data_IF_923059745571
#
_entry.id   IF_923059745571
#
_cell.length_a   1.000
_cell.length_b   1.000
_cell.length_c   1.000
_cell.angle_alpha   90.00
_cell.angle_beta   90.00
_cell.angle_gamma   90.00
#
_symmetry.space_group_name_H-M   'P 1'
#
loop_
_entity.id
_entity.type
_entity.pdbx_description
1 polymer ?
#
# COMPACT_ATOMS: atom_id res chain seq x y z
N UNK A 1 5.27 16.87 -20.68
CA UNK A 1 5.20 15.95 -20.59
C UNK A 1 6.99 15.39 -20.18
N UNK A 2 6.80 14.75 -19.01
CA UNK A 2 7.52 14.25 -18.16
C UNK A 2 8.52 12.74 -18.02
N UNK A 3 9.67 12.66 -18.65
CA UNK A 3 9.99 11.09 -19.08
C UNK A 3 10.51 10.63 -17.69
N UNK A 4 10.77 11.16 -16.56
CA UNK A 4 11.23 10.69 -15.41
C UNK A 4 10.45 9.25 -14.51
N UNK A 5 11.33 8.60 -13.79
CA UNK A 5 10.01 7.67 -13.38
C UNK A 5 9.50 8.05 -12.22
N UNK A 6 8.50 6.91 -12.04
CA UNK A 6 7.74 6.87 -10.56
C UNK A 6 8.44 6.57 -9.98
N UNK A 7 8.91 7.02 -8.55
CA UNK A 7 9.30 6.19 -7.43
C UNK A 7 8.29 5.34 -6.65
N UNK A 8 8.46 4.11 -6.63
CA UNK A 8 7.40 3.23 -5.27
C UNK A 8 8.12 2.77 -4.12
N UNK A 9 8.03 3.05 -2.95
CA UNK A 9 8.89 1.80 -1.86
C UNK A 9 7.44 1.48 -0.81
N UNK A 10 7.88 0.56 -0.54
CA UNK A 10 7.69 -0.52 0.64
C UNK A 10 8.41 -0.94 1.80
N UNK A 11 8.27 -1.61 2.84
CA UNK A 11 8.54 -2.29 3.67
C UNK A 11 8.84 -3.41 3.31
N UNK A 12 8.96 -3.96 2.22
CA UNK A 12 8.98 -5.26 1.82
C UNK A 12 8.25 -5.86 -0.10
N UNK A 13 7.65 -6.57 -0.29
CA UNK A 13 6.88 -7.55 -1.46
C UNK A 13 5.60 -6.67 -1.44
N UNK A 14 4.70 -6.03 -0.19
CA UNK A 14 3.66 -5.90 -0.53
C UNK A 14 3.24 -4.75 -1.64
N UNK A 15 4.17 -3.77 -1.02
CA UNK A 15 3.70 -2.45 -2.59
C UNK A 15 3.33 -3.11 -3.69
N UNK A 16 3.93 -3.88 -4.42
CA UNK A 16 3.93 -4.16 -6.02
C UNK A 16 1.98 -4.66 -5.64
N UNK A 17 1.38 -4.92 -4.86
CA UNK A 17 0.11 -4.98 -5.00
C UNK A 17 -0.45 -3.33 -6.14
N UNK A 18 0.21 -2.10 -5.10
CA UNK A 18 0.15 -0.98 -5.56
C UNK A 18 0.75 -0.79 -7.25
N UNK A 19 1.79 -1.44 -7.26
CA UNK A 19 2.70 -1.18 -8.97
C UNK A 19 1.48 -1.77 -9.64
N UNK A 20 1.09 -3.36 -9.48
CA UNK A 20 -0.04 -3.56 -10.26
C UNK A 20 -0.99 -2.70 -11.00
N UNK A 21 -1.51 -1.54 -9.94
CA UNK A 21 -2.64 -0.83 -9.89
C UNK A 21 -1.77 0.01 -10.98
N UNK A 22 -0.79 0.48 -10.74
CA UNK A 22 -0.47 1.49 -11.28
C UNK A 22 0.00 1.64 -12.76
N UNK A 23 0.43 0.10 -13.04
CA UNK A 23 0.69 -0.50 -14.12
C UNK A 23 -0.18 -0.12 -15.02
N UNK A 24 -1.55 -0.76 -14.24
CA UNK A 24 -2.56 -0.84 -14.90
C UNK A 24 -3.51 0.32 -15.49
N UNK A 25 -3.44 1.44 -15.03
CA UNK A 25 -3.85 2.55 -15.26
C UNK A 25 -2.68 3.87 -16.22
N UNK A 26 -1.38 3.63 -15.73
CA UNK A 26 -0.60 4.20 -16.60
C UNK A 26 0.22 3.34 -17.35
N UNK A 27 0.32 2.83 -18.11
CA UNK A 27 1.35 1.61 -18.50
C UNK A 27 2.12 2.52 -19.44
N UNK A 28 2.23 3.84 -19.35
CA UNK A 28 3.79 4.49 -20.47
C UNK A 28 3.96 5.12 -19.15
N UNK A 29 4.32 4.70 -17.81
CA UNK A 29 5.27 5.22 -17.10
C UNK A 29 6.27 4.75 -16.62
N UNK A 30 7.39 4.61 -16.59
CA UNK A 30 8.46 4.31 -15.70
C UNK A 30 8.16 3.65 -14.18
N UNK A 31 8.41 3.13 -14.15
CA UNK A 31 8.26 2.97 -12.48
C UNK A 31 9.66 1.92 -11.89
N UNK A 32 10.44 3.06 -10.96
CA UNK A 32 11.44 2.59 -9.75
C UNK A 32 10.84 1.69 -8.37
N UNK A 33 10.51 0.42 -7.99
CA UNK A 33 10.26 0.11 -6.83
C UNK A 33 11.34 -0.62 -6.37
N UNK A 34 11.16 0.34 -4.63
CA UNK A 34 11.87 -0.21 -4.08
C UNK A 34 10.79 -0.84 -2.33
N UNK A 35 11.97 -2.29 -2.05
CA UNK A 35 11.07 -2.95 -0.87
C UNK A 35 12.28 -3.63 0.23
N UNK A 36 12.21 -2.48 1.13
CA UNK A 36 12.84 -2.65 2.20
C UNK A 36 13.14 -3.97 3.04
N UNK A 37 13.80 -4.82 2.52
CA UNK A 37 13.13 -6.32 3.01
C UNK A 37 14.23 -6.72 3.99
N UNK A 38 15.19 -5.72 4.56
CA UNK A 38 16.34 -6.14 5.57
C UNK A 38 15.51 -5.73 6.76
N UNK A 39 15.07 -4.84 6.75
CA UNK A 39 14.31 -3.93 7.79
C UNK A 39 12.97 -4.21 8.27
N UNK A 40 11.71 -5.30 7.71
CA UNK A 40 10.70 -5.77 8.00
C UNK A 40 10.76 -6.73 9.65
N UNK A 41 9.89 -6.37 10.06
CA UNK A 41 8.24 -5.72 9.86
C UNK A 41 8.57 -4.28 10.25
N UNK A 42 7.53 -3.54 9.59
CA UNK A 42 7.73 -2.14 10.02
C UNK A 42 6.44 -1.96 10.68
N UNK A 43 5.27 -3.04 10.91
CA UNK A 43 3.87 -3.04 11.64
C UNK A 43 4.09 -2.93 13.18
N UNK A 44 5.28 -3.05 13.72
CA UNK A 44 5.39 -3.05 15.06
C UNK A 44 6.87 -2.00 15.25
N UNK A 45 6.97 -1.47 14.60
CA UNK A 45 8.06 -0.30 14.67
C UNK A 45 7.73 1.42 15.65
N UNK A 46 8.53 1.65 16.35
CA UNK A 46 8.13 3.32 16.52
C UNK A 46 7.95 4.56 15.47
N UNK A 47 7.37 5.79 15.40
CA UNK A 47 7.15 6.07 14.39
C UNK A 47 8.43 7.00 14.12
N UNK A 48 9.46 7.15 15.12
CA UNK A 48 11.05 8.03 14.74
C UNK A 48 11.78 6.73 13.77
N UNK A 49 11.67 5.71 14.33
CA UNK A 49 12.32 4.57 13.30
C UNK A 49 12.03 4.17 12.13
N UNK A 50 10.31 4.57 11.95
CA UNK A 50 9.93 4.68 10.49
C UNK A 50 9.96 5.64 10.16
N UNK A 51 10.37 7.12 10.33
CA UNK A 51 10.68 8.01 9.50
C UNK A 51 12.22 7.81 9.13
N UNK A 52 13.05 7.36 10.20
CA UNK A 52 14.44 7.05 9.78
C UNK A 52 14.70 6.83 8.48
N UNK A 53 14.01 5.40 8.47
CA UNK A 53 14.11 4.11 7.56
C UNK A 53 13.44 4.89 6.40
N UNK A 54 12.13 5.43 6.58
CA UNK A 54 11.41 5.61 5.03
C UNK A 54 12.20 7.11 4.74
N UNK A 55 13.09 7.75 5.55
CA UNK A 55 13.85 9.01 4.65
C UNK A 55 14.98 8.74 3.79
N UNK A 56 16.09 7.39 4.34
CA UNK A 56 16.86 6.25 3.70
C UNK A 56 16.00 5.57 2.47
N UNK A 57 14.76 5.39 2.32
CA UNK A 57 14.09 4.58 1.41
C UNK A 57 13.71 5.60 0.28
N UNK A 58 13.55 6.90 0.80
CA UNK A 58 13.61 8.20 -0.07
C UNK A 58 14.45 8.81 -0.72
N UNK A 59 15.57 8.16 0.06
CA UNK A 59 16.92 9.05 -0.44
C UNK A 59 17.63 8.11 -1.62
N UNK A 60 17.39 6.91 -1.20
CA UNK A 60 17.66 6.26 -2.84
C UNK A 60 16.78 6.53 -3.85
N UNK A 61 15.34 6.36 -3.67
CA UNK A 61 14.96 6.58 -4.45
C UNK A 61 15.55 8.00 -5.38
N UNK A 62 15.54 9.19 -4.84
CA UNK A 62 15.72 10.39 -5.33
C UNK A 62 16.55 10.17 -5.89
N UNK A 63 17.88 9.39 -5.94
CA UNK A 63 19.18 9.26 -6.90
C UNK A 63 19.22 8.46 -8.28
N UNK A 64 17.59 8.53 -9.05
CA UNK A 64 17.20 8.39 -9.76
C UNK A 64 16.24 8.66 -10.67
N UNK A 65 16.15 10.43 -10.37
CA UNK A 65 15.80 11.77 -10.92
C UNK A 65 13.87 11.19 -10.97
N UNK A 66 13.46 10.86 -9.68
CA UNK A 66 12.13 10.76 -9.50
C UNK A 66 11.03 11.39 -9.91
N UNK A 67 9.70 11.80 -10.85
CA UNK A 67 9.48 12.95 -10.79
C UNK A 67 7.81 12.97 -9.69
N UNK A 68 7.59 11.29 -9.21
CA UNK A 68 7.03 11.59 -8.07
C UNK A 68 6.78 10.33 -6.98
N UNK A 69 6.52 10.68 -5.88
CA UNK A 69 6.89 8.99 -5.20
C UNK A 69 5.35 8.46 -4.53
N UNK A 70 5.04 8.03 -4.36
CA UNK A 70 3.90 6.71 -3.82
C UNK A 70 4.68 6.06 -2.58
N UNK A 71 4.83 6.13 -1.58
CA UNK A 71 4.32 5.64 -0.40
C UNK A 71 3.52 4.23 -0.15
N UNK A 72 3.57 3.73 -0.61
CA UNK A 72 2.95 1.89 -0.72
C UNK A 72 2.61 1.41 0.59
N UNK A 73 3.45 1.69 1.67
CA UNK A 73 3.12 0.98 2.88
C UNK A 73 2.39 2.15 3.58
N UNK A 74 0.96 0.79 4.57
CA UNK A 74 0.19 2.03 4.94
C UNK A 74 0.97 2.28 6.42
N UNK A 75 1.96 1.55 6.99
CA UNK A 75 2.11 1.65 7.99
C UNK A 75 3.07 3.22 7.81
N UNK A 76 4.06 3.04 7.04
CA UNK A 76 4.63 4.62 6.88
C UNK A 76 4.01 5.55 6.32
N UNK A 77 2.63 5.47 5.52
CA UNK A 77 1.72 6.68 5.29
C UNK A 77 0.87 7.11 6.43
N UNK A 78 0.80 6.11 7.64
CA UNK A 78 0.15 6.65 8.78
C UNK A 78 1.22 7.31 9.88
N UNK A 79 2.38 7.13 9.56
CA UNK A 79 2.98 7.80 10.43
C UNK A 79 4.06 8.87 9.98
N UNK A 80 5.03 8.56 8.72
CA UNK A 80 5.84 9.62 8.36
C UNK A 80 5.56 10.33 7.00
N UNK A 81 4.62 10.08 6.08
CA UNK A 81 4.54 11.10 5.38
C UNK A 81 4.09 12.37 5.66
N UNK A 82 3.90 12.93 6.23
CA UNK A 82 3.45 14.63 6.12
C UNK A 82 4.63 15.00 6.48
N UNK A 83 6.09 14.53 7.14
CA UNK A 83 7.03 14.88 6.82
C UNK A 83 7.84 14.83 6.01
N UNK A 84 7.67 13.36 5.24
CA UNK A 84 8.28 12.70 3.92
C UNK A 84 7.83 13.96 2.89
N UNK A 85 6.91 14.46 2.71
CA UNK A 85 6.00 15.48 1.75
C UNK A 85 6.42 16.67 2.11
N UNK A 86 7.26 17.70 3.02
CA UNK A 86 7.07 18.41 3.48
C UNK A 86 8.87 18.53 3.24
N UNK A 87 9.52 17.37 2.94
CA UNK A 87 11.14 17.30 3.03
C UNK A 87 11.04 17.08 1.53
N UNK A 88 10.28 16.95 0.35
CA UNK A 88 10.86 16.95 -0.93
C UNK A 88 9.90 18.11 -1.66
N UNK A 89 10.23 18.23 -3.02
CA UNK A 89 10.21 19.15 -3.75
C UNK A 89 9.13 18.84 -4.56
N UNK A 90 8.66 17.56 -5.12
CA UNK A 90 8.36 16.49 -6.20
C UNK A 90 6.82 16.05 -5.07
N UNK A 91 5.92 15.72 -5.81
CA UNK A 91 4.90 15.33 -5.16
C UNK A 91 5.09 13.70 -4.28
N UNK A 92 4.90 13.44 -3.13
CA UNK A 92 4.97 12.69 -2.32
C UNK A 92 3.45 12.49 -1.98
N UNK A 93 3.21 10.71 -2.29
CA UNK A 93 1.61 10.35 -2.08
C UNK A 93 1.31 9.20 -1.21
N UNK A 94 0.81 9.04 -0.61
CA UNK A 94 0.62 8.30 0.57
C UNK A 94 -1.01 7.15 -0.16
N UNK A 95 -1.20 6.16 1.01
CA UNK A 95 -2.40 5.54 0.89
C UNK A 95 -3.76 5.61 1.58
N UNK A 96 -3.29 6.70 2.62
CA UNK A 96 -4.77 7.40 3.90
C UNK A 96 -5.19 8.01 2.92
N UNK A 97 -5.14 8.96 2.75
CA UNK A 97 -5.97 10.23 1.72
C UNK A 97 -6.98 9.78 0.67
N UNK A 98 -6.27 8.79 -0.40
CA UNK A 98 -6.98 8.18 -1.27
C UNK A 98 -8.32 7.03 -0.59
N UNK A 99 -8.07 6.40 0.12
CA UNK A 99 -8.25 5.16 0.79
C UNK A 99 -9.72 6.08 1.05
N UNK A 100 -9.02 7.07 2.25
CA UNK A 100 -10.55 7.69 2.59
C UNK A 100 -11.37 8.47 2.21
N UNK A 101 -10.91 9.18 0.68
CA UNK A 101 -12.02 8.93 -0.02
C UNK A 101 -12.62 8.74 -0.70
N UNK A 102 -11.88 7.55 -1.36
CA UNK A 102 -12.37 6.30 -2.06
C UNK A 102 -13.80 5.54 -1.09
N UNK A 103 -13.49 5.45 0.07
CA UNK A 103 -14.06 4.53 1.34
C UNK A 103 -15.66 5.69 1.80
N UNK A 104 -15.32 7.22 1.96
CA UNK A 104 -16.23 8.20 2.23
C UNK A 104 -17.32 8.65 1.22
N UNK A 105 -16.92 8.23 -0.34
CA UNK A 105 -17.61 7.95 -1.33
C UNK A 105 -18.75 6.63 -1.66
N UNK A 106 -17.90 5.78 -0.76
CA UNK A 106 -19.05 4.12 -1.14
C UNK A 106 -19.75 4.17 -0.04
N UNK A 107 -19.76 4.40 1.20
CA UNK A 107 -20.15 4.20 1.99
C UNK A 107 -21.45 4.83 1.87
N UNK A 108 -22.73 4.18 2.09
CA UNK A 108 -24.25 4.58 2.38
C UNK A 108 -24.85 4.87 3.66
N UNK A 109 -24.29 3.98 4.64
CA UNK A 109 -24.74 4.03 6.00
C UNK A 109 -23.88 4.69 6.96
N UNK A 110 -22.76 5.31 6.65
CA UNK A 110 -21.69 6.23 7.12
C UNK A 110 -20.90 5.26 8.58
N UNK A 111 -21.00 3.53 7.99
CA UNK A 111 -20.36 2.83 9.08
C UNK A 111 -18.74 2.20 8.12
N UNK A 112 -17.98 2.69 8.40
CA UNK A 112 -16.76 2.08 7.97
C UNK A 112 -15.49 1.76 8.33
N UNK A 113 -15.21 0.46 8.03
CA UNK A 113 -14.23 -0.61 8.66
C UNK A 113 -13.14 -0.51 8.30
N UNK A 114 -11.75 -0.45 8.91
CA UNK A 114 -10.38 -0.50 8.51
C UNK A 114 -9.61 -1.71 9.03
N UNK A 115 -9.25 -2.67 8.30
CA UNK A 115 -8.20 -3.63 8.73
C UNK A 115 -6.71 -2.84 8.15
N UNK A 116 -5.85 -2.93 9.29
CA UNK A 116 -4.07 -2.59 9.13
C UNK A 116 -3.74 -3.38 10.38
N UNK A 117 -2.53 -2.91 9.61
CA UNK A 117 -0.95 -3.01 10.81
C UNK A 117 -1.44 -2.40 12.37
N UNK A 118 -0.67 -3.29 13.35
CA UNK A 118 -0.49 -2.66 14.80
C UNK A 118 -0.90 -0.80 14.60
N UNK A 119 0.32 -0.95 14.40
CA UNK A 119 1.07 1.12 14.15
C UNK A 119 0.25 1.31 13.14
N UNK A 120 -0.40 1.51 12.17
CA UNK A 120 -1.27 1.64 11.39
C UNK A 120 -2.62 2.41 12.08
N UNK A 121 -3.32 0.94 12.73
CA UNK A 121 -4.24 1.42 13.56
C UNK A 121 -3.76 2.36 15.62
N UNK A 122 -3.05 1.73 15.57
CA UNK A 122 -2.35 3.04 16.90
C UNK A 122 -2.24 4.68 16.47
N UNK A 123 -1.55 4.51 15.15
CA UNK A 123 -1.91 6.19 14.67
C UNK A 123 -3.00 6.94 14.51
N UNK A 124 -4.09 6.76 14.28
CA UNK A 124 -5.28 7.00 14.25
C UNK A 124 -5.45 7.94 13.13
N UNK A 125 -4.93 7.61 11.60
CA UNK A 125 -4.84 8.40 10.52
C UNK A 125 -5.98 8.39 10.21
N UNK A 126 -6.27 7.08 9.89
CA UNK A 126 -7.70 6.79 8.95
C UNK A 126 -8.69 7.46 9.51
N UNK A 127 -8.66 7.45 10.94
CA UNK A 127 -10.17 7.82 11.47
C UNK A 127 -9.97 9.45 11.77
N UNK A 128 -9.18 10.00 11.62
CA UNK A 128 -8.99 11.72 11.65
C UNK A 128 -8.93 11.79 10.16
N UNK A 129 -8.89 11.50 8.76
CA UNK A 129 -8.77 11.69 7.93
C UNK A 129 -10.33 11.36 7.63
N UNK A 130 -10.76 10.12 7.71
CA UNK A 130 -12.51 10.26 7.68
C UNK A 130 -13.53 10.92 8.05
N UNK A 131 -12.92 11.54 9.61
CA UNK A 131 -13.48 12.59 10.11
C UNK A 131 -13.76 13.82 9.78
N UNK A 132 -12.45 13.87 8.78
CA UNK A 132 -12.07 15.47 8.78
C UNK A 132 -13.24 15.46 7.06
N UNK A 133 -13.53 14.34 6.13
CA UNK A 133 -13.88 14.23 4.94
C UNK A 133 -15.46 14.52 5.42
N UNK A 134 -15.87 13.64 6.29
CA UNK A 134 -17.26 13.46 6.71
C UNK A 134 -17.64 13.00 8.36
N UNK A 135 -17.98 14.18 9.26
CA UNK A 135 -17.67 13.75 10.65
C UNK A 135 -18.94 13.12 10.80
N UNK A 136 -19.83 12.61 10.22
CA UNK A 136 -20.82 11.66 10.20
C UNK A 136 -20.38 9.96 10.20
N UNK A 137 -19.10 9.69 9.73
CA UNK A 137 -18.40 8.67 9.32
C UNK A 137 -17.97 7.71 10.76
N UNK A 138 -18.89 6.68 11.01
CA UNK A 138 -18.24 5.88 12.08
C UNK A 138 -17.07 5.08 11.87
N UNK A 139 -16.00 4.80 12.46
CA UNK A 139 -14.84 4.26 11.44
C UNK A 139 -15.00 3.32 12.93
N UNK A 140 -15.04 1.62 12.24
CA UNK A 140 -14.37 -0.01 13.07
C UNK A 140 -12.87 -0.36 12.74
N UNK A 141 -12.14 0.29 13.37
CA UNK A 141 -11.40 -0.71 13.52
C UNK A 141 -10.37 -2.21 14.11
N UNK A 142 -9.61 -2.89 13.30
CA UNK A 142 -9.04 -3.94 13.40
C UNK A 142 -7.65 -3.56 13.38
N UNK A 143 -6.99 -4.33 14.04
CA UNK A 143 -5.13 -4.75 13.50
C UNK A 143 -5.37 -6.05 13.41
N UNK A 144 -4.72 -6.29 12.36
CA UNK A 144 -4.51 -8.13 11.85
C UNK A 144 -3.25 -8.10 11.45
N UNK A 145 -2.59 -8.94 12.90
CA UNK A 145 -1.40 -8.80 12.44
C UNK A 145 -0.55 -10.18 11.44
N UNK A 146 -1.26 -11.10 12.13
CA UNK A 146 -1.18 -12.13 11.33
C UNK A 146 -1.26 -12.37 9.56
N UNK A 147 -2.05 -11.61 9.17
CA UNK A 147 -2.23 -11.26 7.61
C UNK A 147 -0.89 -11.23 6.84
N UNK A 148 0.16 -10.38 7.14
CA UNK A 148 0.96 -10.41 6.53
C UNK A 148 2.15 -11.29 6.62
N UNK A 149 2.36 -12.15 7.71
CA UNK A 149 3.26 -13.57 8.09
C UNK A 149 2.41 -14.68 6.80
N UNK A 150 1.31 -14.87 7.34
CA UNK A 150 0.51 -15.44 6.38
C UNK A 150 0.84 -15.90 4.78
N UNK A 151 -0.01 -14.40 4.77
CA UNK A 151 0.48 -13.82 3.02
C UNK A 151 2.19 -14.31 2.70
N UNK A 152 3.27 -13.81 3.25
CA UNK A 152 4.31 -13.84 2.64
C UNK A 152 4.96 -15.56 2.55
N UNK A 153 4.00 -16.37 3.46
CA UNK A 153 4.46 -17.69 3.78
C UNK A 153 3.55 -18.49 2.83
N UNK A 154 2.69 -17.53 1.67
CA UNK A 154 2.08 -18.13 0.75
C UNK A 154 0.43 -18.99 1.34
N UNK A 155 0.15 -18.44 2.26
CA UNK A 155 -1.29 -19.06 2.74
C UNK A 155 -2.09 -17.81 2.67
N UNK A 156 -3.02 -17.40 1.31
CA UNK A 156 -3.55 -16.19 0.77
C UNK A 156 -4.74 -16.80 0.12
N UNK A 157 -4.82 -18.31 -0.19
CA UNK A 157 -5.69 -19.09 -1.35
C UNK A 157 -6.83 -19.02 -0.38
N UNK A 158 -8.35 -18.98 -0.84
CA UNK A 158 -9.30 -20.17 -0.60
C UNK A 158 -9.66 -20.83 -0.50
N UNK A 159 -9.86 -21.89 0.45
CA UNK A 159 -9.60 -22.78 1.29
C UNK A 159 -8.41 -23.10 1.68
N UNK A 160 -7.96 -22.75 2.28
CA UNK A 160 -6.92 -22.88 3.47
C UNK A 160 -7.19 -22.41 4.44
N UNK A 161 -7.31 -23.48 5.51
CA UNK A 161 -7.74 -22.91 6.88
C UNK A 161 -7.18 -22.47 7.79
N UNK A 162 -5.89 -21.96 7.63
CA UNK A 162 -5.02 -21.34 8.70
C UNK A 162 -5.58 -19.93 8.37
N UNK A 163 -5.87 -19.19 7.06
CA UNK A 163 -5.93 -17.83 6.92
C UNK A 163 -7.00 -18.16 6.97
N UNK A 164 -8.07 -18.49 6.86
CA UNK A 164 -9.59 -18.73 6.77
C UNK A 164 -10.42 -18.56 7.98
N UNK A 165 -9.47 -19.47 8.75
CA UNK A 165 -9.63 -19.43 10.59
C UNK A 165 -9.29 -17.71 11.45
N UNK A 166 -8.70 -17.14 11.19
CA UNK A 166 -7.82 -15.93 11.50
C UNK A 166 -8.68 -14.88 10.76
N UNK A 167 -9.04 -14.77 9.27
CA UNK A 167 -9.33 -14.10 8.68
C UNK A 167 -11.07 -14.00 9.57
N UNK A 168 -11.83 -14.86 9.93
CA UNK A 168 -12.75 -14.96 10.12
C UNK A 168 -12.84 -14.37 11.51
N UNK A 169 -11.66 -14.58 12.32
CA UNK A 169 -11.23 -14.17 13.88
C UNK A 169 -11.25 -12.57 13.58
N UNK A 170 -10.64 -12.32 12.69
CA UNK A 170 -10.60 -10.48 12.61
C UNK A 170 -11.66 -9.73 11.73
N UNK A 171 -12.54 -10.39 11.17
CA UNK A 171 -13.36 -10.00 10.47
C UNK A 171 -15.16 -9.92 11.20
N UNK A 172 -15.54 -11.34 11.63
CA UNK A 172 -16.52 -11.42 12.20
C UNK A 172 -16.91 -10.39 13.13
N UNK A 173 -16.29 -9.88 14.16
CA UNK A 173 -16.69 -8.89 14.79
C UNK A 173 -16.94 -7.55 13.90
N UNK A 174 -16.05 -7.32 13.39
CA UNK A 174 -16.00 -5.98 12.49
C UNK A 174 -17.84 -5.98 11.50
N UNK A 175 -17.84 -7.32 10.53
CA UNK A 175 -18.97 -7.76 10.10
C UNK A 175 -20.38 -7.21 11.05
N UNK A 176 -20.44 -7.58 12.24
CA UNK A 176 -21.45 -7.56 13.25
C UNK A 176 -21.62 -6.09 13.38
N UNK A 177 -20.67 -5.21 13.22
CA UNK A 177 -20.82 -3.49 13.28
C UNK A 177 -21.61 -3.14 12.53
N UNK A 178 -21.82 -3.91 11.29
CA UNK A 178 -23.06 -3.48 10.49
C UNK A 178 -22.03 -2.53 9.73
N UNK A 179 -20.91 -2.38 9.25
CA UNK A 179 -20.34 -1.19 8.12
C UNK A 179 -20.39 -1.70 6.72
N UNK A 180 -20.65 -1.17 5.75
CA UNK A 180 -21.01 -0.98 4.22
C UNK A 180 -19.56 -0.98 3.51
N UNK A 181 -18.55 -0.82 4.13
CA UNK A 181 -17.48 -0.06 3.64
C UNK A 181 -16.07 -0.62 4.21
N UNK A 182 -14.86 -1.44 3.71
CA UNK A 182 -13.63 -1.77 4.16
C UNK A 182 -12.69 -1.55 3.36
N UNK A 183 -11.90 -0.66 4.47
CA UNK A 183 -10.57 -0.09 3.90
C UNK A 183 -9.56 -0.96 4.35
N UNK A 184 -9.20 -1.58 3.12
CA UNK A 184 -7.91 -2.73 3.24
C UNK A 184 -6.40 -1.76 3.22
N UNK A 185 -6.41 -1.40 4.84
CA UNK A 185 -5.05 -0.20 4.97
C UNK A 185 -3.81 -1.20 4.60
N UNK A 186 -3.24 -2.41 4.48
CA UNK A 186 -2.12 -2.83 4.17
C UNK A 186 -1.96 -3.30 2.82
N UNK A 187 -1.14 -3.33 2.42
CA UNK A 187 -0.61 -3.60 0.81
C UNK A 187 -0.39 -5.32 0.71
N UNK A 188 -0.51 -5.65 1.88
CA UNK A 188 -0.61 -7.15 1.70
C UNK A 188 -1.75 -7.96 1.49
N UNK A 189 -2.94 -7.33 1.87
CA UNK A 189 -4.36 -7.46 1.59
C UNK A 189 -5.36 -7.71 0.48
N UNK A 190 -4.72 -6.91 -0.49
CA UNK A 190 -5.47 -7.12 -1.57
C UNK A 190 -5.03 -8.67 -2.05
N UNK A 191 -4.00 -9.31 -1.82
CA UNK A 191 -3.91 -10.95 -1.88
C UNK A 191 -5.19 -11.71 -1.38
N UNK A 192 -5.72 -11.10 -0.25
CA UNK A 192 -6.71 -11.59 0.40
C UNK A 192 -8.20 -11.58 0.37
N UNK A 193 -8.93 -10.53 -1.00
CA UNK A 193 -9.69 -10.01 -1.34
C UNK A 193 -11.11 -11.02 -1.10
N UNK A 194 -10.38 -12.22 -2.23
CA UNK A 194 -11.64 -13.04 -1.99
C UNK A 194 -12.09 -13.59 -0.44
N UNK A 195 -11.26 -13.89 0.23
CA UNK A 195 -11.72 -14.46 1.57
C UNK A 195 -12.31 -13.36 2.44
N UNK A 196 -11.76 -12.27 2.20
CA UNK A 196 -12.53 -10.77 2.80
C UNK A 196 -14.09 -10.91 2.38
N UNK A 197 -13.74 -10.66 0.87
CA UNK A 197 -14.79 -10.55 0.32
C UNK A 197 -16.29 -11.79 0.46
N UNK A 198 -16.01 -13.28 0.96
CA UNK A 198 -16.71 -13.92 1.27
C UNK A 198 -16.91 -13.63 2.82
N UNK A 199 -16.62 -13.55 3.64
CA UNK A 199 -16.47 -13.22 5.10
C UNK A 199 -17.43 -12.10 5.26
N UNK A 200 -17.21 -10.83 4.71
CA UNK A 200 -17.86 -9.75 4.96
C UNK A 200 -19.37 -9.57 3.96
N UNK A 201 -19.37 -10.42 2.90
CA UNK A 201 -21.03 -10.41 2.61
C UNK A 201 -20.67 -9.72 1.27
N UNK A 202 -21.99 -9.33 0.64
CA UNK A 202 -22.06 -8.60 -0.86
C UNK A 202 -22.55 -7.44 -0.60
N UNK A 203 -23.02 -7.20 0.83
CA UNK A 203 -23.30 -5.72 1.31
C UNK A 203 -22.00 -5.04 1.59
N UNK A 204 -20.91 -5.65 1.40
CA UNK A 204 -19.41 -4.98 2.26
C UNK A 204 -18.95 -4.18 0.50
N UNK A 205 -18.78 -2.75 0.77
CA UNK A 205 -17.64 -2.66 -0.68
C UNK A 205 -16.15 -2.78 0.23
N UNK A 206 -14.93 -3.29 -0.28
CA UNK A 206 -13.68 -3.67 -0.50
C UNK A 206 -13.36 -2.00 -0.83
N UNK A 207 -12.19 -1.18 -0.43
CA UNK A 207 -11.21 -0.14 -1.10
C UNK A 207 -9.98 -0.84 -0.86
N UNK A 208 -9.54 -1.22 -1.68
CA UNK A 208 -7.98 -1.05 -2.31
C UNK A 208 -7.14 -0.17 -1.70
N UNK A 209 -6.20 0.05 -1.18
CA UNK A 209 -5.83 1.38 -0.44
C UNK A 209 -4.35 1.67 -1.98
N UNK A 210 -4.23 0.84 -2.29
CA UNK A 210 -2.63 0.41 -3.89
C UNK A 210 -3.51 1.13 -4.87
N UNK A 211 -4.96 0.23 -5.48
CA UNK A 211 -5.88 1.07 -6.58
C UNK A 211 -6.21 2.66 -6.26
N UNK A 212 -6.47 3.22 -4.91
CA UNK A 212 -7.41 4.30 -4.65
C UNK A 212 -5.77 5.18 -5.06
N UNK A 213 -4.82 4.74 -4.03
CA UNK A 213 -3.35 5.71 -4.75
C UNK A 213 -3.16 5.85 -5.92
N UNK A 214 -3.05 4.51 -6.67
CA UNK A 214 -2.85 4.96 -8.31
C UNK A 214 -3.83 5.62 -9.34
N UNK A 215 -4.52 6.03 -8.58
CA UNK A 215 -5.80 6.76 -9.38
C UNK A 215 -5.78 8.22 -8.94
N UNK A 216 -4.76 8.37 -7.89
CA UNK A 216 -4.69 9.94 -7.24
C UNK A 216 -3.62 10.25 -7.55
N UNK A 217 -2.60 9.44 -7.98
CA UNK A 217 -1.29 9.36 -8.52
C UNK A 217 -1.50 9.85 -9.97
N UNK A 218 -2.26 9.51 -10.85
CA UNK A 218 -2.71 9.47 -12.26
C UNK A 218 -3.11 10.76 -12.40
N UNK A 219 -4.22 11.51 -11.67
CA UNK A 219 -4.23 12.43 -11.78
C UNK A 219 -3.96 13.80 -11.16
N UNK A 220 -2.73 13.40 -9.71
CA UNK A 220 -1.55 14.75 -9.79
C UNK A 220 -0.67 14.44 -11.13
N UNK A 221 -0.23 13.48 -11.74
CA UNK A 221 0.76 13.74 -12.82
C UNK A 221 0.12 14.18 -14.13
N UNK A 222 -1.53 14.07 -14.08
CA UNK A 222 -2.10 14.83 -15.46
C UNK A 222 -2.10 16.40 -15.03
N UNK A 223 -2.84 16.87 -14.20
CA UNK A 223 -2.55 17.59 -13.53
C UNK A 223 -1.24 18.65 -13.80
N UNK A 224 -0.17 18.25 -13.46
CA UNK A 224 0.71 18.38 -13.63
C UNK A 224 1.50 18.65 -14.65
N UNK A 225 0.69 18.34 -16.12
CA UNK A 225 1.15 17.57 -17.01
C UNK A 225 2.70 16.86 -17.65
N UNK A 226 2.89 16.16 -16.02
CA UNK A 226 3.60 15.21 -16.16
C UNK A 226 3.60 13.65 -16.34
N UNK A 227 2.55 13.29 -17.09
CA UNK A 227 2.41 11.92 -17.99
C UNK A 227 3.58 11.60 -19.34
N UNK A 228 4.06 10.84 -18.92
CA UNK A 228 4.76 9.97 -19.69
C UNK A 228 4.17 9.59 -20.93
N UNK A 229 4.79 9.87 -22.38
CA UNK A 229 4.32 9.73 -23.31
C UNK A 229 5.25 8.64 -23.83
N UNK A 230 4.64 7.55 -23.91
CA UNK A 230 6.04 6.16 -24.57
C UNK A 230 4.83 4.83 -24.61
N UNK A 231 5.21 4.40 -25.59
CA UNK A 231 4.47 2.79 -25.94
C UNK A 231 3.87 2.16 -24.69
N UNK A 232 5.48 1.96 -23.61
CA UNK A 232 5.59 1.38 -22.26
C UNK A 232 5.93 1.56 -21.63
N UNK A 233 5.95 1.97 -20.10
CA UNK A 233 7.00 1.85 -19.67
C UNK A 233 7.73 0.55 -18.80
N UNK A 234 8.47 0.83 -18.35
CA UNK A 234 9.49 -0.67 -17.64
C UNK A 234 9.44 -0.39 -15.96
N UNK A 235 9.52 -1.65 -15.00
CA UNK A 235 9.52 -2.00 -13.90
C UNK A 235 10.85 -2.71 -13.34
N UNK A 236 11.39 -1.81 -12.70
CA UNK A 236 12.68 -2.16 -11.99
C UNK A 236 12.87 -2.27 -10.70
N UNK A 237 13.09 -3.15 -10.22
CA UNK A 237 13.09 -3.95 -8.87
C UNK A 237 14.00 -3.81 -8.29
N UNK A 238 13.82 -2.92 -6.91
CA UNK A 238 15.30 -2.96 -5.86
C UNK A 238 14.83 -3.46 -4.42
N UNK A 239 15.70 -4.34 -3.51
CA UNK A 239 15.55 -5.03 -1.99
C UNK A 239 16.70 -4.83 -2.02
N UNK A 240 16.62 -4.33 -0.18
CA UNK A 240 17.39 -4.03 0.31
C UNK A 240 18.19 -5.41 1.23
N UNK A 241 17.59 -6.44 0.82
CA UNK A 241 18.03 -7.83 1.19
C UNK A 241 17.38 -8.93 0.73
N UNK A 242 18.04 -10.21 0.36
CA UNK A 242 17.68 -11.72 -0.28
C UNK A 242 16.74 -10.82 -1.56
N UNK A 243 17.41 -10.64 -2.95
CA UNK A 243 16.45 -10.37 -4.23
C UNK A 243 15.60 -11.20 -4.74
N UNK A 244 16.87 -12.98 -4.50
CA UNK A 244 16.17 -13.63 -4.63
C UNK A 244 14.48 -14.48 -4.22
N UNK A 245 14.37 -14.60 -2.97
CA UNK A 245 13.45 -14.52 -2.26
C UNK A 245 12.35 -13.30 -2.68
N UNK A 246 12.64 -12.28 -2.48
CA UNK A 246 12.06 -11.30 -3.41
C UNK A 246 11.39 -11.44 -4.64
N UNK A 247 12.29 -11.84 -5.36
CA UNK A 247 11.66 -12.26 -6.26
C UNK A 247 10.40 -13.67 -6.93
N UNK A 248 10.74 -14.24 -5.95
CA UNK A 248 9.83 -15.81 -5.58
C UNK A 248 8.61 -15.06 -5.09
N UNK A 249 8.53 -13.82 -4.75
CA UNK A 249 6.99 -13.51 -4.07
C UNK A 249 6.48 -12.25 -5.11
N UNK A 250 7.39 -11.45 -5.95
CA UNK A 250 6.70 -10.42 -6.54
C UNK A 250 6.00 -10.86 -7.42
N UNK A 251 6.11 -12.02 -7.78
CA UNK A 251 5.13 -12.27 -9.28
C UNK A 251 3.74 -12.57 -8.64
N UNK A 252 4.22 -12.90 -7.39
CA UNK A 252 2.40 -13.79 -6.30
C UNK A 252 1.65 -12.20 -6.31
N UNK A 253 2.40 -11.31 -6.08
CA UNK A 253 1.69 -9.60 -5.81
C UNK A 253 1.32 -9.01 -7.61
N UNK A 254 2.26 -9.07 -8.59
CA UNK A 254 2.01 -8.90 -9.32
C UNK A 254 1.19 -9.04 -10.40
N UNK A 255 1.17 -10.37 -10.28
CA UNK A 255 -0.21 -11.82 -10.12
C UNK A 255 0.22 -12.10 -12.42
N UNK A 256 2.15 -11.73 -12.21
CA UNK A 256 2.58 -12.30 -13.44
C UNK A 256 4.13 -12.64 -12.99
N UNK A 257 4.80 -12.94 -13.79
CA UNK A 257 6.12 -13.25 -13.68
C UNK A 257 6.87 -11.85 -14.14
N UNK A 258 8.31 -11.72 -13.30
CA UNK A 258 8.71 -10.73 -13.78
C UNK A 258 9.55 -10.58 -14.82
N UNK A 259 9.69 -9.39 -15.34
CA UNK A 259 10.48 -9.25 -16.71
C UNK A 259 11.84 -8.90 -16.56
N UNK A 260 12.03 -8.36 -15.25
CA UNK A 260 13.87 -8.58 -14.90
C UNK A 260 14.51 -8.71 -13.66
N UNK A 261 15.57 -9.71 -13.11
CA UNK A 261 15.69 -9.60 -12.19
C UNK A 261 16.00 -8.61 -11.39
N UNK A 262 15.49 -8.96 -9.70
CA UNK A 262 15.59 -8.00 -8.51
C UNK A 262 17.29 -7.57 -8.54
N UNK A 263 17.43 -6.18 -8.18
CA UNK A 263 18.42 -5.54 -7.60
C UNK A 263 18.89 -5.14 -6.11
N UNK A 264 20.21 -5.70 -5.51
CA UNK A 264 20.10 -5.61 -4.48
C UNK A 264 20.82 -3.83 -4.12
N UNK A 265 20.36 -3.43 -3.01
CA UNK A 265 20.75 -2.09 -2.59
C UNK A 265 21.20 -2.49 -1.19
N UNK A 266 22.36 -1.79 -1.10
CA UNK A 266 23.04 -1.29 0.45
C UNK A 266 22.03 -0.25 0.72
N UNK A 267 20.99 -0.61 1.47
CA UNK A 267 19.86 0.95 2.22
C UNK A 267 20.78 1.56 3.45
N UNK A 268 22.01 1.40 3.99
CA UNK A 268 22.62 2.12 4.83
C UNK A 268 23.45 3.01 4.15
N UNK A 269 24.30 3.06 3.08
CA UNK A 269 24.45 4.04 2.64
C UNK A 269 23.67 5.38 2.40
N UNK A 270 21.77 5.19 2.14
CA UNK A 270 21.19 6.52 1.97
C UNK A 270 20.65 6.69 3.13
#
# INVERSE_FOLDING_TARGET
MDQRPIGVFDSGSGGLTAVREIRSILPSENIIYFGDTSRVPYGGRSAEILLRYARQDVHFLRSFDVKALLVACGTVSTNALPVLAAENDMPVLGVVKPSCAAAAAATRNKRVGLIATAASVRSGAYERCLAALDGAIQVYVKACPLFVPLVENGRFRPGDPVIETVAREYLEPLRATGIDTLILGCTHYPLLTEIIADIMGPGVTLIDSGAAAARVLRQTLSDLGALAQRDHGTLTLYASDRPEDFGALAGQFLRRPLESAVQHVDIERY
#
